data_IF_372834739522
#
_entry.id   IF_372834739522
#
_cell.length_a   1.000
_cell.length_b   1.000
_cell.length_c   1.000
_cell.angle_alpha   90.00
_cell.angle_beta   90.00
_cell.angle_gamma   90.00
#
_symmetry.space_group_name_H-M   'P 1'
#
loop_
_entity.id
_entity.type
_entity.pdbx_description
1 polymer ?
#
# COMPACT_ATOMS: atom_id res chain seq x y z
N UNK A 1 43.58 43.28 -22.42
CA UNK A 1 44.59 42.94 -23.57
C UNK A 1 44.91 41.29 -23.20
N UNK A 2 44.95 40.25 -23.93
CA UNK A 2 44.02 40.45 -25.22
C UNK A 2 43.87 38.67 -25.80
N UNK A 3 42.97 37.72 -25.94
CA UNK A 3 42.71 36.39 -26.36
C UNK A 3 43.36 36.49 -27.69
N UNK A 4 44.03 35.22 -28.18
CA UNK A 4 42.88 34.62 -29.24
C UNK A 4 42.79 32.78 -28.64
N UNK A 5 41.59 32.53 -28.71
CA UNK A 5 40.84 32.25 -29.95
C UNK A 5 41.98 30.91 -30.78
N UNK A 6 41.52 29.63 -31.30
CA UNK A 6 39.98 29.21 -32.29
C UNK A 6 39.87 27.70 -32.32
N UNK A 7 38.88 27.33 -32.08
CA UNK A 7 37.53 26.62 -32.80
C UNK A 7 38.62 25.83 -33.59
N UNK A 8 37.81 24.28 -33.76
CA UNK A 8 37.03 24.02 -34.75
C UNK A 8 35.68 22.57 -33.99
N UNK A 9 34.31 23.22 -34.19
CA UNK A 9 33.07 22.84 -35.34
C UNK A 9 33.38 21.27 -35.86
N UNK A 10 32.42 20.42 -35.74
CA UNK A 10 31.38 20.19 -36.35
C UNK A 10 31.05 20.08 -37.80
N UNK A 11 30.66 18.87 -38.35
CA UNK A 11 29.35 18.77 -38.83
C UNK A 11 29.50 18.52 -41.08
N UNK A 12 28.99 17.91 -41.31
CA UNK A 12 27.89 17.35 -41.59
C UNK A 12 27.51 16.10 -43.07
N UNK A 13 26.60 15.39 -43.02
CA UNK A 13 25.74 15.00 -43.94
C UNK A 13 26.30 15.18 -45.41
N UNK A 14 26.16 14.23 -46.70
CA UNK A 14 25.36 13.82 -47.56
C UNK A 14 25.91 12.77 -48.72
N UNK A 15 25.02 11.90 -48.71
CA UNK A 15 24.13 11.29 -50.08
C UNK A 15 25.31 10.60 -51.09
N UNK A 16 25.09 9.17 -51.73
CA UNK A 16 25.02 8.93 -52.79
C UNK A 16 24.11 7.49 -52.99
N UNK A 17 23.19 7.07 -53.74
CA UNK A 17 22.46 5.98 -54.23
C UNK A 17 23.52 4.96 -54.76
N UNK A 18 23.06 3.80 -55.02
CA UNK A 18 22.93 2.88 -55.78
C UNK A 18 21.49 1.70 -55.51
N UNK A 19 20.89 1.40 -56.41
CA UNK A 19 19.83 0.96 -56.71
C UNK A 19 20.50 -0.61 -57.17
N UNK A 20 19.67 -1.80 -56.62
CA UNK A 20 18.73 -3.12 -57.03
C UNK A 20 18.19 -4.06 -55.99
N UNK A 21 17.32 -4.31 -55.96
CA UNK A 21 16.76 -5.47 -57.05
C UNK A 21 15.95 -6.15 -56.21
N UNK A 22 14.78 -5.96 -56.35
CA UNK A 22 12.96 -6.38 -56.13
C UNK A 22 13.11 -8.49 -56.54
N UNK A 23 13.18 -8.86 -55.59
CA UNK A 23 12.42 -10.29 -55.49
C UNK A 23 11.28 -10.31 -54.61
N UNK A 24 9.91 -10.47 -55.56
CA UNK A 24 8.42 -10.83 -55.30
C UNK A 24 8.74 -12.33 -55.01
N UNK A 25 7.94 -12.49 -53.14
CA UNK A 25 7.26 -13.75 -53.15
C UNK A 25 5.78 -13.24 -52.81
N UNK A 26 4.63 -13.85 -53.54
CA UNK A 26 4.17 -14.11 -53.50
C UNK A 26 2.82 -14.52 -52.14
N UNK A 27 1.92 -13.36 -51.77
CA UNK A 27 0.81 -13.62 -50.97
C UNK A 27 0.27 -15.02 -50.86
N UNK A 28 0.05 -16.27 -50.06
CA UNK A 28 -1.00 -16.89 -50.41
C UNK A 28 -2.42 -16.50 -48.95
N UNK A 29 -3.43 -15.80 -49.28
CA UNK A 29 -4.56 -15.30 -48.58
C UNK A 29 -5.47 -16.57 -48.39
N UNK A 30 -5.23 -17.42 -47.16
CA UNK A 30 -6.66 -18.45 -47.05
C UNK A 30 -7.87 -17.88 -46.22
N UNK A 31 -8.81 -17.67 -46.87
CA UNK A 31 -9.98 -16.95 -45.97
C UNK A 31 -10.64 -18.47 -45.56
N UNK A 32 -10.80 -18.32 -44.56
CA UNK A 32 -11.50 -18.73 -43.52
C UNK A 32 -12.62 -18.03 -43.41
N UNK A 33 -13.90 -18.34 -44.37
CA UNK A 33 -15.16 -18.00 -44.11
C UNK A 33 -16.09 -18.61 -43.01
N UNK A 34 -16.27 -17.57 -41.85
CA UNK A 34 -17.47 -18.53 -40.68
C UNK A 34 -19.05 -17.23 -40.99
N UNK A 35 -19.51 -18.51 -41.57
CA UNK A 35 -20.69 -17.60 -42.01
C UNK A 35 -21.42 -17.09 -40.33
N UNK A 36 -22.32 -15.58 -40.77
CA UNK A 36 -23.21 -14.56 -40.12
C UNK A 36 -24.14 -15.78 -40.16
N UNK A 37 -25.34 -16.07 -39.27
CA UNK A 37 -26.61 -16.49 -39.02
C UNK A 37 -27.03 -15.25 -38.57
N UNK A 38 -28.16 -14.76 -39.32
CA UNK A 38 -28.96 -13.88 -38.69
C UNK A 38 -30.23 -14.55 -39.15
N UNK A 39 -31.44 -14.87 -38.59
CA UNK A 39 -32.90 -15.21 -38.77
C UNK A 39 -33.85 -15.21 -37.17
N UNK A 40 -34.16 -14.22 -36.95
CA UNK A 40 -35.98 -14.17 -37.10
C UNK A 40 -36.54 -14.45 -36.18
N UNK A 41 -36.98 -12.99 -35.27
CA UNK A 41 -38.14 -12.96 -34.60
C UNK A 41 -39.18 -14.29 -34.95
N UNK A 42 -40.00 -15.06 -34.20
CA UNK A 42 -41.57 -14.76 -34.08
C UNK A 42 -42.16 -15.91 -33.07
N UNK A 43 -43.16 -16.11 -32.53
CA UNK A 43 -44.44 -15.58 -32.35
C UNK A 43 -44.84 -15.46 -31.18
N UNK A 44 -45.97 -14.62 -30.51
CA UNK A 44 -47.01 -14.75 -29.59
C UNK A 44 -47.84 -15.67 -29.86
N UNK A 45 -48.37 -16.19 -28.26
CA UNK A 45 -49.31 -17.25 -27.82
C UNK A 45 -49.68 -15.99 -26.20
N UNK A 46 -50.14 -15.13 -25.50
CA UNK A 46 -51.73 -15.35 -25.85
C UNK A 46 -52.03 -16.39 -25.07
N UNK A 47 -52.24 -16.03 -23.69
CA UNK A 47 -53.20 -15.96 -22.21
C UNK A 47 -53.79 -17.98 -22.26
N UNK A 48 -53.83 -18.20 -20.60
CA UNK A 48 -54.97 -18.32 -19.94
C UNK A 48 -54.99 -17.90 -18.54
N UNK A 49 -56.15 -16.87 -18.34
CA UNK A 49 -56.37 -16.82 -17.23
C UNK A 49 -56.96 -17.82 -16.14
N UNK A 50 -55.93 -17.96 -14.97
CA UNK A 50 -56.68 -18.48 -14.09
C UNK A 50 -56.59 -17.27 -12.62
N UNK A 51 -57.57 -16.68 -12.88
CA UNK A 51 -57.88 -15.53 -11.46
C UNK A 51 -58.48 -16.66 -10.29
N UNK A 52 -57.49 -16.59 -9.04
CA UNK A 52 -58.39 -16.71 -7.96
C UNK A 52 -57.96 -16.11 -6.79
N UNK A 53 -58.56 -15.16 -6.44
CA UNK A 53 -58.35 -14.12 -5.29
C UNK A 53 -57.83 -14.77 -3.80
N UNK A 54 -56.83 -15.38 -3.43
CA UNK A 54 -56.81 -14.78 -1.91
C UNK A 54 -54.96 -14.06 -1.68
N UNK A 55 -55.06 -13.12 -0.87
CA UNK A 55 -54.47 -12.93 0.28
C UNK A 55 -52.78 -12.52 0.00
N UNK A 56 -52.03 -11.68 0.14
CA UNK A 56 -50.92 -10.83 0.65
C UNK A 56 -50.05 -9.89 -0.39
N UNK A 57 -50.07 -8.74 0.74
CA UNK A 57 -49.47 -8.02 -0.07
C UNK A 57 -47.98 -8.07 0.00
N UNK A 58 -47.48 -8.31 -1.29
CA UNK A 58 -46.16 -8.49 -1.74
C UNK A 58 -45.41 -7.03 -1.24
N UNK A 59 -44.70 -7.44 -0.60
CA UNK A 59 -43.71 -6.23 -0.43
C UNK A 59 -42.40 -6.89 -0.87
N UNK A 60 -41.95 -5.87 -2.18
CA UNK A 60 -40.58 -6.15 -2.80
C UNK A 60 -39.15 -6.47 -1.65
N UNK A 61 -39.17 -7.38 -1.83
CA UNK A 61 -38.09 -7.81 -1.12
C UNK A 61 -36.72 -7.59 -1.99
N UNK A 62 -36.39 -5.90 -2.42
CA UNK A 62 -35.23 -5.51 -2.96
C UNK A 62 -34.72 -4.17 -2.91
N UNK A 63 -34.42 -3.36 -1.68
CA UNK A 63 -33.43 -2.13 -1.89
C UNK A 63 -32.83 -2.18 -0.33
N UNK A 64 -32.20 -2.53 0.52
CA UNK A 64 -31.77 -1.81 1.21
C UNK A 64 -31.21 -0.44 1.16
N UNK A 65 -31.93 0.02 0.19
CA UNK A 65 -31.68 1.84 0.26
C UNK A 65 -31.45 2.31 2.20
N UNK A 66 -30.64 2.17 2.64
CA UNK A 66 -31.27 2.73 4.14
C UNK A 66 -30.88 4.43 3.74
N UNK A 67 -32.19 5.05 3.96
CA UNK A 67 -32.53 5.99 3.91
C UNK A 67 -31.00 7.14 5.00
N UNK A 68 -30.70 8.33 4.71
CA UNK A 68 -29.37 8.84 5.42
C UNK A 68 -30.21 9.03 6.51
N UNK A 69 -30.24 8.44 7.83
CA UNK A 69 -30.59 8.64 9.25
C UNK A 69 -29.34 9.10 9.55
N UNK A 70 -29.55 10.41 9.94
CA UNK A 70 -28.56 11.38 10.98
C UNK A 70 -27.55 10.75 11.68
N UNK A 71 -26.57 10.79 11.29
CA UNK A 71 -25.42 10.63 11.45
C UNK A 71 -25.07 11.32 13.19
N UNK A 72 -26.23 11.16 14.33
CA UNK A 72 -26.12 11.84 15.38
C UNK A 72 -25.02 11.25 16.72
N UNK A 73 -25.77 9.98 16.32
CA UNK A 73 -24.65 8.99 17.05
C UNK A 73 -23.65 8.46 16.81
N UNK A 74 -22.67 9.18 15.44
CA UNK A 74 -21.43 8.63 15.08
C UNK A 74 -20.31 9.87 15.18
N UNK A 75 -19.05 9.25 15.34
CA UNK A 75 -18.12 10.06 15.13
C UNK A 75 -17.17 9.36 14.31
N UNK A 76 -15.90 10.04 14.19
CA UNK A 76 -14.92 9.92 13.57
C UNK A 76 -13.39 10.85 14.26
N UNK A 77 -12.70 9.20 14.23
CA UNK A 77 -11.22 9.61 14.94
C UNK A 77 -10.18 9.95 13.70
N UNK A 78 -9.79 10.56 13.91
CA UNK A 78 -8.69 11.71 12.91
C UNK A 78 -7.10 11.46 13.66
N UNK A 79 -6.11 11.82 13.01
CA UNK A 79 -4.95 11.73 13.38
C UNK A 79 -4.35 10.34 13.74
N UNK A 80 -5.02 9.29 14.02
CA UNK A 80 -5.05 7.96 14.49
C UNK A 80 -3.18 8.10 14.38
N UNK A 81 -2.26 7.24 15.01
CA UNK A 81 -1.24 6.05 14.69
C UNK A 81 -1.82 5.18 13.70
N UNK A 82 -0.83 5.69 12.97
CA UNK A 82 -0.88 4.74 11.52
C UNK A 82 -0.75 3.20 12.14
N UNK A 83 0.02 2.86 13.12
CA UNK A 83 0.38 1.36 13.46
C UNK A 83 -0.38 1.15 14.55
N UNK A 84 -2.24 1.73 14.95
CA UNK A 84 -2.79 1.38 15.54
C UNK A 84 -3.23 0.31 14.99
N UNK A 85 -3.52 -0.82 15.78
CA UNK A 85 -4.40 -2.01 14.97
C UNK A 85 -5.95 -1.57 15.49
N UNK A 86 -6.82 -2.39 15.04
CA UNK A 86 -8.39 -2.21 15.12
C UNK A 86 -8.55 -2.66 16.44
N UNK A 87 -7.84 -3.56 16.99
CA UNK A 87 -7.82 -4.18 18.17
C UNK A 87 -7.43 -2.90 19.40
N UNK A 88 -6.45 -2.56 19.15
CA UNK A 88 -6.05 -1.41 20.01
C UNK A 88 -6.95 -0.34 20.13
N UNK A 89 -6.94 0.06 19.46
CA UNK A 89 -8.20 1.77 19.20
C UNK A 89 -9.63 0.97 19.42
N UNK A 90 -10.43 -0.07 19.39
CA UNK A 90 -11.07 -0.70 19.90
C UNK A 90 -10.82 -0.51 21.78
N UNK A 91 -10.28 -1.47 22.11
CA UNK A 91 -9.72 -1.54 23.38
C UNK A 91 -9.62 -0.02 24.05
N UNK A 92 -9.30 1.14 23.04
CA UNK A 92 -8.82 2.46 23.63
C UNK A 92 -10.28 3.05 24.34
N UNK A 93 -11.19 2.80 23.15
CA UNK A 93 -12.58 3.14 23.31
C UNK A 93 -13.60 2.42 24.38
N UNK A 94 -12.97 1.12 24.14
CA UNK A 94 -13.93 0.40 25.94
C UNK A 94 -13.22 0.78 27.07
N UNK A 95 -12.33 1.26 27.38
CA UNK A 95 -11.69 1.92 28.57
C UNK A 95 -11.97 3.30 29.06
N UNK A 96 -12.55 3.76 27.62
CA UNK A 96 -13.50 5.23 27.92
C UNK A 96 -14.86 5.30 28.36
N UNK A 97 -15.62 4.19 27.82
CA UNK A 97 -16.91 3.68 28.71
C UNK A 97 -17.79 3.55 27.32
N UNK A 98 -17.11 3.58 26.48
CA UNK A 98 -17.89 3.86 24.66
C UNK A 98 -18.60 2.54 24.53
N UNK A 99 -19.54 2.67 23.92
CA UNK A 99 -20.53 1.28 23.73
C UNK A 99 -20.87 0.94 22.23
N UNK A 100 -19.83 0.37 21.50
CA UNK A 100 -19.71 0.71 19.95
C UNK A 100 -20.73 -0.27 19.57
N UNK A 101 -21.34 0.07 18.31
CA UNK A 101 -22.48 -0.76 17.84
C UNK A 101 -21.91 -1.25 16.32
N UNK A 102 -21.48 -0.03 15.67
CA UNK A 102 -20.56 -0.33 14.44
C UNK A 102 -19.10 0.53 14.27
N UNK A 103 -18.07 -0.29 13.77
CA UNK A 103 -17.07 0.50 13.56
C UNK A 103 -16.28 0.27 12.25
N UNK A 104 -15.20 1.21 11.47
CA UNK A 104 -14.85 1.02 10.04
C UNK A 104 -13.57 1.11 10.30
N UNK A 105 -12.48 0.63 10.16
CA UNK A 105 -11.35 1.25 9.92
C UNK A 105 -10.82 0.65 8.52
N UNK A 106 -10.06 1.37 7.78
CA UNK A 106 -9.21 0.70 6.61
C UNK A 106 -8.10 0.43 6.80
N UNK A 107 -7.65 -0.27 6.08
CA UNK A 107 -5.93 -1.17 6.28
C UNK A 107 -5.40 -1.40 5.13
N UNK A 108 -3.91 -0.74 4.77
CA UNK A 108 -3.44 -1.07 3.41
C UNK A 108 -3.03 -2.51 3.62
N UNK A 109 -3.19 -3.01 2.00
CA UNK A 109 -3.01 -4.75 2.05
C UNK A 109 -1.32 -5.01 2.31
N UNK A 110 -0.68 -3.82 1.84
CA UNK A 110 1.03 -4.05 1.39
C UNK A 110 1.21 -3.63 3.32
N UNK A 111 1.29 -3.30 4.07
CA UNK A 111 1.61 -2.07 5.19
C UNK A 111 0.79 -2.78 6.55
N UNK A 112 -0.34 -3.25 6.50
CA UNK A 112 -1.41 -3.50 7.11
C UNK A 112 -1.47 -1.78 8.41
N UNK A 113 -1.25 -0.92 8.05
CA UNK A 113 -1.36 0.09 8.66
C UNK A 113 -2.79 0.81 8.32
N UNK A 114 -3.25 1.70 9.34
CA UNK A 114 -4.34 2.50 8.98
C UNK A 114 -4.54 3.62 8.52
N UNK A 115 -5.62 4.00 7.63
CA UNK A 115 -5.12 5.23 7.01
C UNK A 115 -5.71 6.90 7.68
N UNK A 116 -5.10 6.64 9.04
CA UNK A 116 -5.03 7.50 10.40
C UNK A 116 -6.96 8.13 10.68
N UNK A 117 -7.67 7.20 10.09
CA UNK A 117 -9.26 7.47 10.12
C UNK A 117 -9.71 6.27 11.02
N UNK A 118 -10.60 6.34 12.11
CA UNK A 118 -11.76 5.81 12.05
C UNK A 118 -13.02 5.59 12.45
N UNK A 119 -14.04 4.96 11.89
CA UNK A 119 -15.49 5.59 11.98
C UNK A 119 -16.45 4.84 12.80
N UNK A 120 -16.96 5.12 13.62
CA UNK A 120 -17.52 4.70 14.81
C UNK A 120 -19.14 5.27 15.05
N UNK A 121 -19.53 3.93 15.04
CA UNK A 121 -20.94 4.14 15.48
C UNK A 121 -21.32 3.85 17.02
N UNK A 122 -21.87 4.64 17.69
CA UNK A 122 -21.92 4.76 19.82
C UNK A 122 -23.32 4.23 19.49
N UNK A 123 -24.18 3.81 21.24
CA UNK A 123 -25.09 3.25 21.10
C UNK A 123 -25.88 4.51 21.28
N UNK A 124 -25.64 5.58 22.28
CA UNK A 124 -26.46 6.95 21.79
C UNK A 124 -25.68 8.29 21.43
N UNK A 125 -26.99 9.16 21.72
CA UNK A 125 -26.40 10.47 20.60
C UNK A 125 -25.41 11.19 21.92
N UNK A 126 -25.77 10.84 22.98
CA UNK A 126 -24.97 11.84 24.28
C UNK A 126 -23.81 10.84 24.10
N UNK A 127 -23.70 10.00 24.08
CA UNK A 127 -22.01 9.12 23.99
C UNK A 127 -21.13 9.28 22.96
N UNK A 128 -21.51 10.29 21.73
CA UNK A 128 -20.84 10.49 20.47
C UNK A 128 -20.47 12.02 21.22
N UNK A 129 -21.93 12.58 21.39
CA UNK A 129 -21.42 13.95 22.17
C UNK A 129 -19.99 14.28 23.30
N UNK A 130 -20.48 13.53 24.06
CA UNK A 130 -19.27 12.69 24.96
C UNK A 130 -18.00 12.89 24.81
N UNK A 131 -17.93 12.16 23.79
CA UNK A 131 -17.25 11.28 23.40
C UNK A 131 -16.15 12.57 22.46
N UNK A 132 -16.56 13.23 21.25
CA UNK A 132 -16.48 14.82 21.22
C UNK A 132 -15.31 15.35 22.21
N UNK A 133 -16.14 15.65 23.31
CA UNK A 133 -15.70 16.82 24.21
C UNK A 133 -14.57 15.95 24.91
N UNK A 134 -14.51 14.70 25.11
CA UNK A 134 -13.79 14.05 26.28
C UNK A 134 -12.58 13.70 25.71
N UNK A 135 -12.84 13.03 24.22
CA UNK A 135 -11.60 12.51 23.87
C UNK A 135 -10.95 13.38 22.38
N UNK A 136 -11.55 14.35 21.97
CA UNK A 136 -10.70 15.32 21.29
C UNK A 136 -9.15 16.12 21.84
N UNK A 137 -8.36 15.56 20.91
CA UNK A 137 -6.75 16.40 21.86
C UNK A 137 -6.32 15.03 22.85
N UNK A 138 -6.52 14.09 23.12
CA UNK A 138 -6.42 13.13 23.95
C UNK A 138 -5.30 12.37 23.40
N UNK A 139 -4.24 11.94 23.87
CA UNK A 139 -2.82 11.16 23.49
C UNK A 139 -3.33 9.87 23.66
N UNK A 140 -2.93 9.15 22.01
CA UNK A 140 -2.64 8.01 22.04
C UNK A 140 -1.86 7.40 21.21
N UNK A 141 -1.06 6.67 21.52
CA UNK A 141 0.20 5.94 20.87
C UNK A 141 0.95 7.26 20.58
N UNK A 142 1.53 7.80 21.48
CA UNK A 142 2.10 9.32 21.32
C UNK A 142 1.65 10.63 20.30
N UNK A 143 0.73 10.22 19.69
CA UNK A 143 -0.21 11.20 18.66
C UNK A 143 -1.47 11.77 19.58
N UNK A 144 -1.49 13.30 19.40
CA UNK A 144 -2.88 13.74 19.82
C UNK A 144 -4.08 13.42 18.92
N UNK A 145 -5.05 12.59 19.16
CA UNK A 145 -6.20 12.77 18.24
C UNK A 145 -7.27 13.16 17.85
N UNK A 146 -7.65 13.38 16.93
CA UNK A 146 -9.20 14.50 16.89
C UNK A 146 -10.30 13.39 16.51
N UNK A 147 -11.40 14.48 17.70
CA UNK A 147 -12.87 13.19 17.64
C UNK A 147 -13.96 14.53 16.88
N UNK A 148 -14.35 14.33 15.78
CA UNK A 148 -15.59 14.74 15.19
C UNK A 148 -16.90 14.49 14.87
N UNK A 149 -17.84 15.19 14.91
CA UNK A 149 -18.97 14.50 14.59
C UNK A 149 -18.87 13.94 13.11
N UNK A 150 -19.65 13.05 12.71
CA UNK A 150 -19.88 12.63 10.94
C UNK A 150 -20.79 13.14 10.46
N UNK A 151 -20.21 13.53 9.32
CA UNK A 151 -21.33 14.50 8.37
C UNK A 151 -22.15 13.97 7.39
N UNK A 152 -23.22 14.46 7.28
CA UNK A 152 -24.23 14.00 6.78
C UNK A 152 -24.55 13.26 5.43
N UNK A 153 -23.49 13.35 4.87
CA UNK A 153 -22.82 12.73 3.62
C UNK A 153 -22.23 10.89 3.71
N UNK A 154 -22.11 11.00 4.55
CA UNK A 154 -21.01 10.03 4.75
C UNK A 154 -21.65 8.42 4.70
N UNK A 155 -21.10 7.52 3.83
CA UNK A 155 -21.30 6.17 3.71
C UNK A 155 -20.10 5.42 4.46
N UNK A 156 -21.36 4.35 5.04
CA UNK A 156 -20.47 3.52 5.36
C UNK A 156 -19.80 2.64 4.13
N UNK A 157 -18.89 1.74 4.18
CA UNK A 157 -18.34 0.77 3.54
C UNK A 157 -18.70 1.20 1.89
N UNK A 158 -18.29 2.87 1.82
CA UNK A 158 -18.00 3.62 0.43
C UNK A 158 -16.89 2.63 -0.23
N UNK A 159 -17.17 2.16 -1.06
CA UNK A 159 -16.16 1.02 -2.04
C UNK A 159 -14.92 2.06 -2.54
N UNK A 160 -14.05 1.81 -2.93
CA UNK A 160 -12.79 2.82 -3.68
C UNK A 160 -13.26 3.38 -4.97
N UNK A 161 -13.44 4.33 -5.51
CA UNK A 161 -13.39 4.68 -6.95
C UNK A 161 -12.52 3.96 -7.61
N UNK A 162 -11.35 3.96 -7.21
CA UNK A 162 -10.13 3.48 -8.08
C UNK A 162 -10.01 2.03 -7.97
N UNK A 163 -10.08 1.02 -9.12
CA UNK A 163 -9.58 -0.19 -9.18
C UNK A 163 -8.52 -0.77 -8.61
N UNK A 164 -7.49 0.35 -8.09
CA UNK A 164 -6.06 -0.26 -7.09
C UNK A 164 -6.29 0.75 -5.96
N UNK A 165 -6.87 0.73 -5.45
CA UNK A 165 -7.19 1.47 -3.86
C UNK A 165 -5.87 0.28 -3.31
N UNK A 166 -5.13 0.54 -2.91
CA UNK A 166 -4.53 -0.60 -1.94
C UNK A 166 -5.18 -0.68 -0.35
N UNK A 167 -5.99 0.16 -0.03
CA UNK A 167 -6.61 -0.10 1.35
C UNK A 167 -7.55 -0.86 1.10
N UNK A 168 -8.69 -1.86 2.54
CA UNK A 168 -9.72 -2.43 2.36
C UNK A 168 -10.29 -2.31 4.09
N UNK A 169 -11.12 -2.48 3.92
CA UNK A 169 -12.26 -2.89 5.26
C UNK A 169 -11.88 -3.88 5.68
N UNK A 170 -11.52 -3.46 6.97
CA UNK A 170 -11.32 -4.65 7.77
C UNK A 170 -12.62 -5.47 8.24
N UNK A 171 -13.84 -4.99 8.29
CA UNK A 171 -15.55 -5.51 8.34
C UNK A 171 -16.03 -6.01 7.02
N UNK A 172 -16.36 -6.93 6.85
CA UNK A 172 -17.27 -6.93 6.01
C UNK A 172 -17.20 -7.28 4.69
N UNK A 173 -15.69 -6.66 3.63
CA UNK A 173 -15.77 -6.86 2.23
C UNK A 173 -14.51 -7.69 2.55
N UNK A 174 -13.31 -7.75 2.51
CA UNK A 174 -12.25 -8.26 2.45
C UNK A 174 -11.54 -8.66 3.79
N UNK A 175 -11.26 -10.12 3.78
CA UNK A 175 -10.58 -10.41 5.29
C UNK A 175 -9.22 -10.22 5.13
N UNK A 176 -8.14 -9.93 6.12
CA UNK A 176 -7.09 -9.63 5.87
C UNK A 176 -6.34 -10.95 5.05
N UNK A 177 -7.03 -11.94 5.25
CA UNK A 177 -6.30 -13.50 4.60
C UNK A 177 -6.54 -13.25 2.88
N UNK A 178 -7.81 -12.56 2.53
CA UNK A 178 -7.73 -12.06 1.21
C UNK A 178 -6.89 -11.05 0.69
N UNK A 179 -6.69 -10.24 1.63
CA UNK A 179 -5.94 -9.06 1.41
C UNK A 179 -4.14 -9.12 1.19
N UNK A 180 -3.75 -10.50 2.24
CA UNK A 180 -2.82 -11.40 1.93
C UNK A 180 -2.56 -12.69 0.72
N UNK A 181 -4.04 -13.10 0.27
CA UNK A 181 -3.95 -14.12 -0.54
C UNK A 181 -2.86 -14.04 -2.11
N UNK A 182 -3.20 -12.95 -2.47
CA UNK A 182 -1.51 -12.44 -3.14
C UNK A 182 -0.56 -13.08 -3.03
N UNK A 183 0.14 -12.91 -1.52
CA UNK A 183 1.62 -13.53 -1.34
C UNK A 183 1.81 -14.40 -0.63
N UNK A 184 0.22 -14.85 -0.66
CA UNK A 184 0.15 -16.33 -0.13
C UNK A 184 0.25 -17.36 -1.27
N UNK A 185 0.11 -16.73 -2.42
CA UNK A 185 -0.27 -17.77 -3.23
C UNK A 185 0.79 -17.14 -4.66
N UNK A 186 2.00 -16.48 -3.88
CA UNK A 186 3.11 -16.12 -4.84
C UNK A 186 3.27 -15.36 -5.75
N UNK A 187 2.32 -14.50 -5.84
CA UNK A 187 1.93 -13.04 -6.79
C UNK A 187 1.88 -12.45 -6.40
N UNK A 188 2.14 -12.29 -5.69
CA UNK A 188 2.66 -10.02 -4.85
C UNK A 188 4.50 -10.43 -5.54
N UNK A 189 5.03 -9.50 -6.00
CA UNK A 189 6.16 -8.93 -6.53
C UNK A 189 6.62 -7.92 -6.08
N UNK A 190 7.83 -7.56 -4.97
CA UNK A 190 8.43 -6.68 -5.60
C UNK A 190 9.35 -6.03 -7.00
N UNK A 191 8.30 -5.03 -7.10
CA UNK A 191 9.01 -4.08 -8.08
C UNK A 191 10.17 -2.97 -7.95
N UNK A 192 11.43 -3.36 -8.79
CA UNK A 192 12.74 -2.41 -8.62
C UNK A 192 12.49 -1.36 -9.50
N UNK A 193 13.17 -0.61 -9.52
CA UNK A 193 13.65 0.49 -10.85
C UNK A 193 14.88 1.37 -10.37
N UNK A 194 16.06 1.30 -11.29
CA UNK A 194 17.21 1.96 -11.39
C UNK A 194 16.54 3.27 -11.18
N UNK A 195 17.74 4.13 -10.15
CA UNK A 195 17.47 5.34 -9.74
C UNK A 195 18.34 6.13 -11.01
N UNK A 196 17.32 7.47 -11.45
CA UNK A 196 16.64 7.93 -10.49
C UNK A 196 15.41 7.55 -10.77
N UNK A 197 15.35 6.63 -11.79
CA UNK A 197 13.49 6.60 -12.18
C UNK A 197 13.08 7.14 -13.41
N UNK A 198 11.59 7.19 -13.59
CA UNK A 198 11.37 7.96 -14.36
C UNK A 198 10.76 9.18 -13.64
N UNK A 199 10.54 10.07 -15.02
CA UNK A 199 10.09 11.25 -15.02
C UNK A 199 11.05 12.66 -14.21
N UNK A 200 10.76 14.22 -14.50
CA UNK A 200 11.77 15.36 -14.05
C UNK A 200 12.77 14.75 -13.24
N UNK A 201 14.05 15.13 -13.21
CA UNK A 201 14.92 15.47 -13.23
C UNK A 201 14.99 16.69 -11.34
N UNK A 202 14.14 17.05 -11.18
CA UNK A 202 13.86 18.20 -10.38
C UNK A 202 12.75 18.57 -10.13
N UNK A 203 12.33 17.86 -8.93
CA UNK A 203 11.20 18.57 -8.09
C UNK A 203 9.97 18.69 -8.53
N UNK A 204 9.39 17.86 -9.72
CA UNK A 204 8.37 17.70 -10.57
C UNK A 204 7.50 17.00 -9.88
N UNK A 205 5.87 17.31 -10.06
CA UNK A 205 5.36 16.51 -9.39
C UNK A 205 4.97 15.71 -11.04
N UNK A 206 4.42 14.40 -10.74
CA UNK A 206 4.19 13.56 -11.98
C UNK A 206 5.14 12.38 -12.01
N UNK A 207 6.13 11.99 -10.67
CA UNK A 207 7.36 10.69 -11.41
C UNK A 207 6.48 9.35 -10.55
N UNK A 208 5.00 9.54 -9.97
CA UNK A 208 4.57 8.42 -9.44
C UNK A 208 3.13 8.22 -10.96
N UNK A 209 3.07 8.97 -11.29
CA UNK A 209 1.73 9.05 -12.75
C UNK A 209 2.63 8.29 -13.86
N UNK A 210 3.49 8.99 -14.06
CA UNK A 210 5.00 8.27 -15.42
C UNK A 210 5.24 7.05 -14.82
N UNK A 211 5.75 6.94 -13.36
CA UNK A 211 5.87 5.03 -13.54
C UNK A 211 4.92 4.32 -13.36
N UNK A 212 3.50 4.77 -12.85
CA UNK A 212 2.34 3.96 -12.71
C UNK A 212 1.95 4.17 -14.35
N UNK A 213 2.08 4.83 -15.22
CA UNK A 213 2.02 4.53 -16.60
C UNK A 213 2.61 3.35 -17.47
N UNK A 214 3.65 3.77 -16.89
CA UNK A 214 4.32 2.43 -17.75
C UNK A 214 4.52 1.51 -17.30
N UNK A 215 4.14 1.16 -15.62
CA UNK A 215 3.64 0.07 -15.23
C UNK A 215 2.35 -0.61 -15.58
N UNK A 216 1.79 0.20 -16.12
CA UNK A 216 0.30 -0.44 -16.54
C UNK A 216 -0.04 -0.66 -18.38
N UNK A 217 1.34 0.25 -18.61
CA UNK A 217 1.33 -0.03 -19.79
C UNK A 217 2.46 -1.40 -20.34
N UNK A 218 3.41 -2.23 -19.67
CA UNK A 218 4.08 -2.75 -19.78
C UNK A 218 3.95 -4.24 -18.64
N UNK A 219 3.13 -4.05 -17.91
CA UNK A 219 2.84 -5.04 -17.20
C UNK A 219 1.57 -5.19 -17.23
N UNK A 220 0.90 -4.24 -17.51
CA UNK A 220 -0.71 -4.72 -17.47
C UNK A 220 -1.27 -5.62 -18.03
N UNK A 221 -1.04 -6.05 -19.03
CA UNK A 221 -1.33 -7.62 -19.85
C UNK A 221 -0.52 -8.53 -19.44
N UNK A 222 -0.31 -8.86 -17.76
CA UNK A 222 0.56 -9.87 -17.34
C UNK A 222 -0.70 -9.93 -16.14
N UNK A 223 -2.19 -8.96 -16.19
CA UNK A 223 -3.31 -8.54 -14.92
C UNK A 223 -3.05 -7.88 -13.95
N UNK A 224 -2.39 -7.37 -13.64
CA UNK A 224 -2.73 -6.44 -12.37
C UNK A 224 -3.45 -5.80 -11.54
N UNK A 225 -3.74 -6.40 -10.53
CA UNK A 225 -4.57 -6.15 -9.67
C UNK A 225 -4.51 -4.81 -9.18
N UNK A 226 -3.38 -4.80 -8.20
CA UNK A 226 -3.48 -3.64 -7.39
C UNK A 226 -1.63 -3.42 -7.30
N UNK A 227 -1.53 -2.62 -6.43
CA UNK A 227 0.04 -1.44 -6.28
C UNK A 227 0.30 -0.84 -5.28
N UNK A 228 1.74 -0.98 -4.32
CA UNK A 228 1.61 -0.23 -3.43
C UNK A 228 1.78 1.06 -3.39
N UNK A 229 2.20 1.95 -2.48
CA UNK A 229 2.35 3.56 -2.70
C UNK A 229 3.82 3.08 -2.81
N UNK A 230 3.90 4.27 -3.91
CA UNK A 230 5.38 4.30 -4.96
C UNK A 230 6.22 5.04 -4.07
N UNK A 231 7.69 4.89 -4.21
CA UNK A 231 8.76 5.08 -3.34
C UNK A 231 9.50 5.90 -4.13
N UNK A 232 9.12 7.04 -5.49
CA UNK A 232 10.00 7.49 -5.96
C UNK A 232 11.39 8.10 -5.82
N UNK A 233 12.46 8.02 -6.44
CA UNK A 233 13.73 8.55 -6.28
C UNK A 233 13.98 9.78 -7.02
N UNK A 234 14.29 10.61 -5.62
CA UNK A 234 14.78 12.15 -5.52
C UNK A 234 15.78 12.44 -5.90
N UNK A 235 16.56 12.69 -7.52
CA UNK A 235 17.89 12.64 -7.42
C UNK A 235 18.57 11.53 -7.41
N UNK A 236 18.86 10.85 -6.85
CA UNK A 236 19.81 9.40 -6.64
C UNK A 236 20.18 9.02 -8.19
N UNK A 237 21.22 8.79 -8.07
CA UNK A 237 21.93 8.05 -9.34
C UNK A 237 22.98 6.94 -8.66
N UNK A 238 22.41 6.00 -8.29
CA UNK A 238 22.92 4.69 -7.92
C UNK A 238 22.74 4.15 -8.76
N UNK A 239 23.51 2.51 -9.28
CA UNK A 239 23.36 1.87 -10.13
C UNK A 239 22.24 0.73 -10.27
N UNK A 240 22.28 0.25 -8.47
CA UNK A 240 21.58 -0.83 -8.19
C UNK A 240 20.06 -0.65 -8.26
N UNK A 241 19.19 -1.34 -8.71
CA UNK A 241 17.75 -0.98 -8.78
C UNK A 241 17.23 -1.17 -7.36
N UNK A 242 16.61 -0.19 -6.70
CA UNK A 242 15.96 -0.23 -5.90
C UNK A 242 14.16 -0.40 -5.63
N UNK A 243 13.94 -0.81 -4.60
CA UNK A 243 12.28 -0.83 -4.36
C UNK A 243 11.45 0.14 -4.96
N UNK A 244 10.38 0.04 -6.00
CA UNK A 244 9.71 1.50 -6.36
C UNK A 244 8.28 1.29 -5.45
N UNK A 245 7.86 -0.06 -5.62
CA UNK A 245 6.63 -0.48 -5.08
C UNK A 245 6.19 -1.99 -4.76
N UNK A 246 5.41 -2.76 -4.51
CA UNK A 246 4.58 -4.16 -4.52
C UNK A 246 3.52 -3.99 -5.40
N UNK A 247 3.73 -5.04 -6.41
CA UNK A 247 2.94 -5.37 -7.43
C UNK A 247 1.94 -7.11 -7.02
N UNK A 248 0.64 -6.79 -7.28
CA UNK A 248 -0.54 -7.97 -6.85
C UNK A 248 -0.89 -8.45 -8.28
N UNK A 249 -0.61 -9.57 -8.95
CA UNK A 249 -1.06 -9.90 -9.81
C UNK A 249 -2.00 -11.13 -9.81
N UNK A 250 -3.00 -10.70 -10.97
CA UNK A 250 -4.47 -11.78 -10.67
C UNK A 250 -3.90 -13.14 -10.55
N UNK A 251 -2.92 -13.99 -11.13
CA UNK A 251 -2.58 -15.19 -11.22
C UNK A 251 -1.01 -15.67 -11.02
N UNK A 252 -0.44 -16.47 -10.85
CA UNK A 252 0.69 -16.60 -10.49
C UNK A 252 1.21 -16.55 -11.54
N UNK A 253 0.98 -17.17 -12.62
CA UNK A 253 1.25 -17.74 -14.26
C UNK A 253 1.83 -15.92 -14.76
N UNK A 254 0.61 -14.83 -14.70
CA UNK A 254 0.88 -13.88 -14.61
C UNK A 254 2.14 -13.18 -14.17
N UNK A 255 2.58 -13.33 -12.75
CA UNK A 255 3.56 -12.45 -12.20
C UNK A 255 4.73 -13.69 -12.33
N UNK A 256 4.69 -14.66 -13.02
CA UNK A 256 6.06 -15.73 -13.39
C UNK A 256 6.32 -15.22 -14.94
N UNK A 257 5.38 -14.65 -15.85
CA UNK A 257 5.42 -14.36 -17.11
C UNK A 257 5.87 -12.64 -17.30
N UNK A 258 5.42 -11.90 -16.51
CA UNK A 258 6.08 -10.32 -16.34
C UNK A 258 7.55 -10.59 -15.52
N UNK A 259 8.02 -11.73 -14.32
CA UNK A 259 9.25 -11.82 -14.38
C UNK A 259 10.21 -12.47 -15.51
N UNK A 260 9.58 -13.49 -16.45
CA UNK A 260 10.48 -13.68 -17.61
C UNK A 260 10.90 -12.65 -18.63
N UNK A 261 9.76 -11.77 -18.81
CA UNK A 261 9.61 -10.52 -19.38
C UNK A 261 10.44 -9.51 -18.81
N UNK A 262 10.72 -9.05 -18.14
CA UNK A 262 11.12 -7.68 -17.17
C UNK A 262 12.64 -8.04 -15.87
N UNK A 263 12.38 -8.74 -15.73
CA UNK A 263 13.46 -8.76 -14.32
C UNK A 263 15.37 -8.82 -14.89
N UNK A 264 15.61 -8.23 -14.53
CA UNK A 264 16.56 -7.77 -14.93
C UNK A 264 16.83 -7.23 -16.09
N UNK A 265 15.95 -6.70 -16.89
CA UNK A 265 15.91 -5.90 -18.25
C UNK A 265 15.92 -4.35 -18.03
N UNK A 266 15.68 -3.74 -19.19
CA UNK A 266 15.54 -2.27 -19.22
C UNK A 266 13.72 -2.19 -19.34
N UNK A 267 13.62 -0.98 -18.57
CA UNK A 267 12.19 -0.65 -19.40
C UNK A 267 11.85 0.77 -19.34
N UNK A 268 11.59 1.75 -20.59
CA UNK A 268 11.39 2.87 -20.53
C UNK A 268 13.09 3.57 -20.60
N UNK A 269 14.35 3.10 -20.77
CA UNK A 269 15.69 3.17 -20.40
C UNK A 269 16.06 2.79 -18.91
N UNK A 270 15.10 2.33 -18.03
CA UNK A 270 15.45 2.22 -16.73
C UNK A 270 15.75 0.57 -16.56
N UNK A 271 17.08 -0.05 -16.05
CA UNK A 271 17.23 -1.38 -15.63
C UNK A 271 16.01 -1.37 -14.24
N UNK A 272 15.03 -2.79 -14.45
CA UNK A 272 13.97 -2.82 -13.66
C UNK A 272 14.21 -4.46 -12.86
N UNK A 273 13.49 -4.59 -11.82
CA UNK A 273 13.89 -5.63 -11.45
C UNK A 273 12.30 -6.46 -10.52
N UNK A 274 12.13 -7.71 -10.86
CA UNK A 274 11.15 -8.24 -10.39
C UNK A 274 11.32 -9.50 -9.20
N UNK A 275 10.52 -8.83 -7.98
CA UNK A 275 11.57 -10.11 -6.91
C UNK A 275 10.09 -11.04 -6.34
N UNK A 276 10.80 -12.12 -5.95
CA UNK A 276 9.00 -12.60 -4.89
C UNK A 276 9.41 -11.73 -3.81
N UNK A 277 7.98 -11.30 -3.02
CA UNK A 277 7.60 -10.24 -1.98
C UNK A 277 8.41 -11.41 -1.03
N UNK A 278 9.19 -11.13 0.02
CA UNK A 278 8.58 -11.42 1.33
C UNK A 278 8.34 -10.32 2.57
N UNK A 279 7.91 -10.87 3.51
CA UNK A 279 7.40 -9.76 4.36
C UNK A 279 8.69 -9.21 5.17
N UNK A 280 8.71 -7.84 5.08
CA UNK A 280 9.64 -7.22 6.45
C UNK A 280 9.21 -7.62 7.84
N UNK A 281 10.26 -7.72 9.03
CA UNK A 281 10.04 -8.17 10.15
C UNK A 281 8.64 -6.76 10.49
N UNK A 282 8.76 -5.61 10.55
CA UNK A 282 8.14 -4.71 11.03
C UNK A 282 6.64 -5.16 10.62
N UNK A 283 6.10 -5.54 8.94
CA UNK A 283 5.02 -5.49 8.79
C UNK A 283 4.37 -6.96 9.12
N UNK A 284 5.34 -7.80 9.01
CA UNK A 284 4.34 -9.41 9.93
C UNK A 284 4.11 -8.81 10.76
N UNK A 285 4.75 -8.25 12.03
CA UNK A 285 4.75 -7.97 13.31
C UNK A 285 3.03 -6.79 12.96
N UNK A 286 3.07 -5.72 12.38
CA UNK A 286 1.63 -5.50 11.81
C UNK A 286 0.40 -6.65 12.02
N UNK A 287 0.84 -7.38 10.45
CA UNK A 287 -0.02 -8.87 10.85
C UNK A 287 -0.34 -9.18 11.40
N UNK A 288 0.56 -9.85 12.32
CA UNK A 288 0.07 -10.09 13.83
C UNK A 288 -0.80 -9.19 15.08
N UNK A 289 -0.38 -8.21 14.64
CA UNK A 289 -1.73 -7.21 15.43
C UNK A 289 -3.09 -7.50 15.22
N UNK A 290 -3.43 -7.74 14.07
CA UNK A 290 -4.55 -7.83 13.19
C UNK A 290 -5.20 -8.99 13.21
N UNK A 291 -3.87 -10.11 12.84
CA UNK A 291 -4.54 -11.54 12.41
C UNK A 291 -3.32 -12.45 13.01
N UNK A 292 -2.96 -13.22 14.05
CA UNK A 292 -1.76 -14.07 15.04
C UNK A 292 -2.21 -15.47 13.88
N UNK A 293 -3.40 -15.86 13.74
CA UNK A 293 -3.00 -17.27 12.79
C UNK A 293 -2.59 -17.31 11.08
N UNK A 294 -3.09 -16.15 11.04
CA UNK A 294 -2.59 -15.38 9.36
C UNK A 294 -1.08 -15.30 9.36
N UNK A 295 -0.39 -14.89 10.50
CA UNK A 295 1.26 -14.55 10.75
C UNK A 295 1.88 -16.01 10.71
N UNK A 296 1.41 -16.62 11.45
CA UNK A 296 1.20 -18.06 11.71
C UNK A 296 1.81 -18.79 10.51
N UNK A 297 0.76 -18.88 9.36
CA UNK A 297 0.67 -19.72 7.96
C UNK A 297 1.99 -18.86 7.27
N UNK A 298 1.90 -17.16 7.27
CA UNK A 298 3.24 -16.81 6.58
C UNK A 298 4.24 -17.30 7.10
N UNK A 299 4.77 -17.43 8.34
CA UNK A 299 5.35 -18.34 9.21
C UNK A 299 6.32 -19.76 8.53
N UNK A 300 4.78 -20.30 8.53
CA UNK A 300 5.36 -21.50 8.18
C UNK A 300 5.41 -21.57 6.55
N UNK A 301 4.91 -20.76 5.74
CA UNK A 301 5.35 -20.88 4.47
C UNK A 301 6.52 -20.16 4.34
N UNK A 302 7.42 -19.60 5.18
CA UNK A 302 8.71 -18.50 4.76
C UNK A 302 8.39 -17.75 4.39
N UNK A 303 7.50 -16.81 4.45
CA UNK A 303 7.12 -15.54 3.73
C UNK A 303 6.99 -14.51 5.07
N UNK A 304 7.19 -14.53 5.91
CA UNK A 304 7.43 -13.98 7.27
C UNK A 304 8.44 -14.61 8.25
N UNK A 305 9.53 -13.83 9.10
CA UNK A 305 10.56 -14.00 10.15
C UNK A 305 9.05 -14.93 10.87
N UNK A 306 9.85 -15.80 11.73
CA UNK A 306 9.83 -16.38 12.92
C UNK A 306 10.65 -15.59 14.55
N UNK A 307 11.11 -14.48 13.79
CA UNK A 307 12.15 -14.12 15.12
C UNK A 307 11.23 -12.81 15.41
N UNK A 308 11.00 -12.80 16.85
CA UNK A 308 10.54 -11.56 17.23
C UNK A 308 10.76 -10.38 17.03
N UNK A 309 10.00 -9.72 16.62
CA UNK A 309 10.34 -7.91 16.24
C UNK A 309 10.12 -6.86 17.07
N UNK A 310 10.96 -6.28 17.94
CA UNK A 310 10.65 -5.01 18.23
C UNK A 310 10.95 -3.69 17.77
N UNK A 311 9.38 -3.25 17.75
CA UNK A 311 8.39 -1.81 16.89
C UNK A 311 9.97 -0.64 17.35
N UNK A 312 10.94 -0.54 16.72
CA UNK A 312 11.89 0.48 16.70
C UNK A 312 11.49 1.38 16.50
N UNK A 313 9.99 1.90 16.21
CA UNK A 313 9.63 3.23 16.12
C UNK A 313 8.74 3.93 17.33
N UNK A 314 7.79 2.68 17.82
CA UNK A 314 7.55 3.06 18.91
C UNK A 314 8.49 3.51 19.96
N UNK A 315 9.84 2.87 20.05
CA UNK A 315 11.23 2.77 20.68
C UNK A 315 12.01 3.91 20.32
N UNK A 316 11.88 4.03 19.10
CA UNK A 316 12.58 4.94 18.69
C UNK A 316 12.80 6.14 19.91
N UNK A 317 13.99 6.48 20.52
CA UNK A 317 14.98 7.61 20.55
C UNK A 317 14.59 8.80 19.41
N UNK A 318 13.80 9.39 19.01
CA UNK A 318 14.18 10.21 17.84
C UNK A 318 15.37 11.22 17.98
N UNK A 319 14.90 11.70 19.47
CA UNK A 319 16.30 12.35 19.92
C UNK A 319 17.76 11.60 20.02
N UNK A 320 18.00 10.34 20.01
CA UNK A 320 19.19 9.70 19.53
C UNK A 320 19.44 9.70 18.25
N UNK A 321 18.29 9.85 17.47
CA UNK A 321 18.53 9.15 15.79
C UNK A 321 18.94 11.06 15.42
N UNK A 322 18.34 12.21 15.68
CA UNK A 322 18.48 13.25 15.31
C UNK A 322 20.09 13.90 15.44
N UNK A 323 20.73 13.07 16.56
CA UNK A 323 22.12 13.36 17.19
C UNK A 323 23.18 13.30 15.77
N UNK A 324 22.73 11.77 15.40
CA UNK A 324 23.77 11.36 14.13
C UNK A 324 22.87 11.82 12.44
N UNK A 325 21.52 12.14 12.48
CA UNK A 325 21.38 12.64 11.32
C UNK A 325 22.19 13.37 10.49
N UNK A 326 22.98 14.57 10.96
CA UNK A 326 24.28 15.10 10.47
C UNK A 326 25.44 14.16 9.42
N UNK A 327 25.58 13.24 10.32
CA UNK A 327 26.83 12.16 10.23
C UNK A 327 26.76 11.52 9.49
N UNK A 328 28.36 11.20 8.51
CA UNK A 328 28.51 10.23 7.77
C UNK A 328 28.71 8.44 8.44
N UNK A 329 28.07 7.41 7.73
CA UNK A 329 28.05 6.34 8.06
C UNK A 329 28.87 5.83 9.12
N UNK A 330 30.38 6.28 8.52
CA UNK A 330 31.41 5.67 9.95
C UNK A 330 31.51 7.01 10.96
N UNK A 331 31.44 8.41 10.72
CA UNK A 331 31.17 8.94 12.36
C UNK A 331 29.96 8.04 13.09
N UNK A 332 28.79 8.01 12.52
CA UNK A 332 27.84 7.24 13.28
C UNK A 332 28.33 6.18 14.04
N UNK A 333 29.23 5.51 13.07
CA UNK A 333 29.84 3.82 13.72
C UNK A 333 30.84 4.01 14.71
N UNK A 334 31.81 5.62 14.60
CA UNK A 334 33.04 5.97 15.35
C UNK A 334 32.00 6.26 16.92
N UNK A 335 31.27 6.96 17.31
CA UNK A 335 30.22 7.70 17.55
C UNK A 335 29.62 6.83 19.02
N UNK A 336 29.23 5.99 18.04
CA UNK A 336 28.44 4.63 18.55
C UNK A 336 29.50 3.89 19.43
N UNK A 337 30.86 3.30 19.09
CA UNK A 337 31.56 2.84 19.38
C UNK A 337 32.51 4.04 20.77
N UNK A 338 32.74 5.03 20.19
CA UNK A 338 32.81 6.02 21.66
C UNK A 338 31.66 5.86 22.73
N UNK A 339 30.80 5.99 22.61
CA UNK A 339 29.77 6.33 23.89
C UNK A 339 29.46 4.85 24.46
N UNK A 340 29.86 3.69 23.58
CA UNK A 340 29.85 2.20 24.22
C UNK A 340 30.95 2.17 25.67
N UNK A 341 32.01 2.81 24.28
CA UNK A 341 33.30 2.93 25.61
C UNK A 341 33.21 3.79 26.91
N UNK A 342 32.67 5.00 26.90
CA UNK A 342 32.43 5.94 27.80
C UNK A 342 31.42 5.40 28.74
N UNK A 343 30.07 4.70 28.35
CA UNK A 343 29.19 4.03 29.34
C UNK A 343 29.89 2.37 29.77
N UNK A 344 30.71 1.97 29.12
CA UNK A 344 31.23 1.02 30.38
C UNK A 344 32.13 1.46 31.47
N UNK A 345 32.96 2.94 31.14
CA UNK A 345 33.62 3.29 32.38
C UNK A 345 33.09 4.09 33.29
N UNK A 346 32.01 4.59 33.32
CA UNK A 346 30.88 5.15 33.76
C UNK A 346 30.00 3.69 34.68
N UNK A 347 29.56 2.72 34.73
CA UNK A 347 29.29 1.74 35.31
C UNK A 347 30.25 1.01 36.15
N UNK A 348 31.96 1.27 35.57
CA UNK A 348 32.67 0.68 36.59
C UNK A 348 33.03 1.49 37.77
N UNK A 349 32.68 2.67 37.71
CA UNK A 349 33.24 3.78 38.58
C UNK A 349 32.17 3.76 39.47
N UNK A 350 30.37 3.52 39.01
CA UNK A 350 29.49 3.55 40.29
C UNK A 350 29.28 2.28 41.13
N UNK A 351 30.42 1.05 40.00
CA UNK A 351 29.89 -0.44 41.28
C UNK A 351 31.48 0.26 42.27
N UNK A 352 32.44 0.88 41.91
CA UNK A 352 33.36 1.12 43.02
C UNK A 352 33.03 2.07 44.29
N UNK A 353 32.36 2.75 43.70
CA UNK A 353 31.90 3.63 44.78
C UNK A 353 30.90 3.29 45.79
N UNK A 354 29.88 1.80 45.45
CA UNK A 354 28.98 1.26 46.13
C UNK A 354 29.55 0.67 47.24
N UNK A 355 30.35 -0.18 46.29
CA UNK A 355 31.25 -1.65 47.83
C UNK A 355 32.44 -0.47 48.76
N UNK A 356 32.55 0.63 48.30
CA UNK A 356 33.44 1.20 49.76
C UNK A 356 32.57 2.26 50.51
N UNK A 357 31.17 2.04 50.63
CA UNK A 357 29.83 2.15 51.36
C UNK A 357 29.18 1.42 51.88
N UNK A 358 30.00 0.09 51.95
CA UNK A 358 28.93 -1.00 52.60
C UNK A 358 30.18 -1.33 53.70
N UNK A 359 31.47 -0.97 53.48
CA UNK A 359 32.34 -1.36 54.74
C UNK A 359 32.78 0.12 55.07
N UNK A 360 32.12 0.51 55.95
CA UNK A 360 32.33 1.45 57.50
C UNK A 360 31.05 1.28 58.09
#
# INVERSE_FOLDING_TARGET
MSVPRTILRNSSQAARSFTTRATRLTSLSSRLSVPSRQIATSSKLLDENVETSSRGQDVPHTSFTTQPSGHARSIVLMRLNKRASPFEIESFLKSKGLEIKKWQCRLDRFTFQNDTRCFIELATEEQAQKAIEALNGIEFMHKSIVVAPMKDGFVWAKKPESSHDSYFFDVNEVSPSEALKPLLEERRLMFSVQPPGWGPKIGGSGHNDIARHHMERHLGQFGITCFSKLAPFYGDLKQRPRMLCFIDFETKSGADQAVRAFDDKEMEGCKVRLQPCKLAPWRAHQVGKVDKALLSQLQEKGLASTEPYEDKFVNSDRTKGAKYHKMTQTQRMEAIAAEKENGGKNAKEEGTKKEAKVAV
#
